data_IF_983744830784
#
_entry.id   IF_983744830784
#
_cell.length_a   1.000
_cell.length_b   1.000
_cell.length_c   1.000
_cell.angle_alpha   90.00
_cell.angle_beta   90.00
_cell.angle_gamma   90.00
#
_symmetry.space_group_name_H-M   'P 1'
#
loop_
_entity.id
_entity.type
_entity.pdbx_description
1 polymer ?
#
# COMPACT_ATOMS: atom_id res chain seq x y z
N UNK A 1 -15.96 2.27 -5.38
CA UNK A 1 -15.25 3.26 -5.86
C UNK A 1 -13.75 3.39 -5.43
N UNK A 2 -12.96 3.30 -6.22
CA UNK A 2 -11.35 3.38 -5.90
C UNK A 2 -11.01 4.15 -4.67
N UNK A 3 -10.03 3.85 -4.18
CA UNK A 3 -9.02 4.46 -2.86
C UNK A 3 -7.68 4.88 -3.25
N UNK A 4 -7.19 5.84 -3.96
CA UNK A 4 -5.93 6.42 -4.46
C UNK A 4 -4.81 6.64 -2.70
N UNK A 5 -3.34 6.37 -2.91
CA UNK A 5 -2.70 6.80 -2.22
C UNK A 5 -1.54 6.90 -3.01
N UNK A 6 -0.52 7.72 -3.00
CA UNK A 6 0.84 8.12 -3.54
C UNK A 6 1.48 8.83 -2.70
N UNK A 7 2.84 8.49 -2.73
CA UNK A 7 3.83 9.14 -1.54
C UNK A 7 5.37 9.95 -2.40
N UNK A 8 5.52 10.51 -2.30
CA UNK A 8 7.21 11.26 -3.01
C UNK A 8 7.45 11.83 -1.96
N UNK A 9 8.90 11.46 -1.84
CA UNK A 9 9.71 11.73 -0.39
C UNK A 9 11.26 11.44 -0.78
N UNK A 10 12.04 12.86 -0.21
CA UNK A 10 13.27 12.78 -0.56
C UNK A 10 14.02 11.92 0.46
N UNK A 11 13.38 11.22 1.61
CA UNK A 11 13.95 10.24 2.00
C UNK A 11 13.27 8.73 2.21
N UNK A 12 13.56 7.45 2.44
CA UNK A 12 13.09 6.93 2.79
C UNK A 12 11.64 6.12 3.82
N UNK A 13 10.74 6.49 3.57
CA UNK A 13 9.37 6.45 4.62
C UNK A 13 8.67 5.51 4.54
N UNK A 14 8.56 5.22 5.47
CA UNK A 14 7.69 4.02 5.86
C UNK A 14 5.93 3.98 5.43
N UNK A 15 5.34 3.08 4.41
CA UNK A 15 3.83 3.76 4.77
C UNK A 15 3.36 2.74 5.22
N UNK A 16 3.57 1.93 5.99
CA UNK A 16 2.85 0.78 7.00
C UNK A 16 1.75 2.26 7.93
N UNK A 17 1.84 3.30 8.25
CA UNK A 17 1.16 3.84 8.88
C UNK A 17 0.09 4.57 7.95
N UNK A 18 0.03 4.85 6.92
CA UNK A 18 -0.86 5.35 6.13
C UNK A 18 -1.78 3.74 6.05
N UNK A 19 -1.62 2.99 5.74
CA UNK A 19 -2.04 1.60 4.93
C UNK A 19 -2.60 0.85 6.23
N UNK A 20 -1.94 0.91 7.74
CA UNK A 20 -2.71 -0.07 8.78
C UNK A 20 -3.39 0.76 9.97
N UNK A 21 -2.88 2.11 10.13
CA UNK A 21 -3.13 2.90 11.43
C UNK A 21 -3.59 4.31 11.40
N UNK A 22 -3.47 5.05 9.95
CA UNK A 22 -4.12 6.51 10.54
C UNK A 22 -5.55 6.39 10.56
N UNK A 23 -6.07 7.15 10.76
CA UNK A 23 -7.38 7.49 10.84
C UNK A 23 -7.60 7.47 9.22
N UNK A 24 -8.92 6.56 8.90
CA UNK A 24 -8.78 6.25 7.56
C UNK A 24 -8.06 5.59 6.67
N UNK A 25 -7.51 4.34 7.37
CA UNK A 25 -6.02 3.76 6.33
C UNK A 25 -6.81 3.32 5.32
N UNK A 26 -5.92 2.72 4.48
CA UNK A 26 -6.18 2.39 3.25
C UNK A 26 -6.72 0.99 3.53
N UNK A 27 -6.65 0.16 4.81
CA UNK A 27 -7.19 -1.16 5.37
C UNK A 27 -8.81 -0.31 5.67
N UNK A 28 -8.77 0.55 6.23
CA UNK A 28 -10.04 0.88 6.62
C UNK A 28 -11.10 1.09 5.39
N UNK A 29 -10.64 1.90 4.57
CA UNK A 29 -11.27 2.14 3.39
C UNK A 29 -11.40 0.85 2.39
N UNK A 30 -10.53 -0.15 2.36
CA UNK A 30 -10.89 -0.93 2.04
C UNK A 30 -12.71 -1.64 2.25
N UNK A 31 -12.59 -1.95 3.64
CA UNK A 31 -14.22 -2.46 3.61
C UNK A 31 -14.82 -1.96 3.14
N UNK A 32 -15.29 -1.17 2.05
CA UNK A 32 -16.03 -0.76 0.97
C UNK A 32 -15.68 -0.85 -0.57
N UNK A 33 -13.89 -1.65 -0.52
CA UNK A 33 -13.82 -1.32 -2.32
C UNK A 33 -13.09 -3.14 -1.62
N UNK A 34 -13.80 -3.89 -2.40
CA UNK A 34 -13.51 -5.48 -2.17
C UNK A 34 -12.79 -5.89 -3.40
N UNK A 35 -12.84 -4.76 -4.64
CA UNK A 35 -12.46 -5.33 -6.19
C UNK A 35 -10.71 -5.99 -6.17
N UNK A 36 -10.09 -5.76 -5.09
CA UNK A 36 -8.58 -5.81 -5.29
C UNK A 36 -7.76 -4.47 -4.34
N UNK A 37 -7.06 -4.95 -4.70
CA UNK A 37 -5.77 -3.99 -4.08
C UNK A 37 -4.22 -3.83 -5.15
N UNK A 38 -3.47 -2.75 -5.14
CA UNK A 38 -2.24 -3.15 -5.40
C UNK A 38 -1.22 -1.99 -5.16
N UNK A 39 -0.26 -1.77 -5.13
CA UNK A 39 0.53 -1.15 -4.48
C UNK A 39 2.37 -1.26 -5.85
N UNK A 40 2.65 -0.28 -6.45
CA UNK A 40 4.11 0.22 -6.60
C UNK A 40 4.71 0.78 -6.22
N UNK A 41 6.39 0.72 -6.11
CA UNK A 41 7.12 1.42 -5.45
C UNK A 41 8.26 1.37 -6.02
N UNK A 42 9.27 2.46 -5.88
CA UNK A 42 10.90 2.63 -6.49
C UNK A 42 11.63 1.63 -5.31
N UNK A 43 12.29 0.67 -5.46
CA UNK A 43 13.19 0.09 -4.82
C UNK A 43 14.97 0.53 -4.39
N UNK A 44 15.27 1.72 -5.60
CA UNK A 44 16.23 2.23 -5.84
C UNK A 44 17.06 1.85 -7.01
N UNK A 45 16.38 0.53 -7.65
CA UNK A 45 17.16 0.17 -9.12
C UNK A 45 15.86 -0.31 -9.68
N UNK A 46 14.57 -0.12 -9.17
CA UNK A 46 13.71 -0.57 -10.17
C UNK A 46 12.19 -0.51 -9.54
N UNK A 47 11.14 -0.50 -10.43
CA UNK A 47 10.11 -0.59 -10.23
C UNK A 47 9.73 -1.80 -9.88
N UNK A 48 8.72 -2.28 -8.50
CA UNK A 48 8.26 -3.15 -8.00
C UNK A 48 6.70 -2.76 -7.60
N UNK A 49 6.09 -4.29 -8.05
CA UNK A 49 4.89 -3.84 -8.32
C UNK A 49 3.96 -5.49 -7.50
N UNK A 50 3.08 -5.45 -7.09
CA UNK A 50 2.23 -5.91 -6.14
C UNK A 50 1.04 -5.91 -6.67
N UNK A 51 -0.12 -6.83 -6.72
CA UNK A 51 -1.77 -6.46 -7.09
C UNK A 51 -2.11 -8.00 -6.84
N UNK A 52 -3.31 -7.91 -5.93
CA UNK A 52 -4.25 -9.16 -5.72
C UNK A 52 -5.47 -8.89 -5.78
N UNK A 53 -6.81 -9.62 -6.22
CA UNK A 53 -7.80 -9.35 -6.74
C UNK A 53 -8.90 -9.90 -5.03
N UNK A 54 -8.04 -9.46 -4.12
CA UNK A 54 -9.16 -9.26 -3.14
C UNK A 54 -8.85 -8.17 -2.25
N UNK A 55 -10.33 -7.87 -1.37
CA UNK A 55 -10.21 -6.91 -0.78
C UNK A 55 -8.95 -6.60 0.52
N UNK A 56 -7.78 -5.20 0.30
CA UNK A 56 -6.99 -5.19 1.66
C UNK A 56 -6.98 -5.84 2.69
N UNK A 57 -8.45 -5.24 3.40
CA UNK A 57 -8.20 -6.16 4.33
C UNK A 57 -8.45 -7.29 4.63
N UNK A 58 -8.05 -7.82 3.86
CA UNK A 58 -8.55 -9.68 3.57
C UNK A 58 -7.18 -10.15 3.13
N UNK A 59 -6.40 -9.30 2.85
CA UNK A 59 -4.09 -9.78 2.09
C UNK A 59 -4.06 -10.24 3.46
N UNK A 60 -3.56 -11.44 3.75
CA UNK A 60 -2.88 -11.40 4.41
C UNK A 60 -1.02 -11.19 4.10
N UNK A 61 -1.07 -11.03 2.45
CA UNK A 61 0.13 -10.82 1.84
C UNK A 61 0.18 -9.16 1.74
N UNK A 62 -0.82 -8.64 1.39
CA UNK A 62 -0.49 -7.13 2.01
C UNK A 62 0.07 -6.44 3.29
N UNK A 63 0.06 -7.14 4.52
CA UNK A 63 1.07 -6.48 5.58
C UNK A 63 2.57 -6.52 5.36
N UNK A 64 2.75 -7.69 5.22
CA UNK A 64 4.14 -8.36 4.77
C UNK A 64 4.81 -7.48 3.58
N UNK A 65 4.17 -7.45 2.65
CA UNK A 65 4.34 -6.34 1.26
C UNK A 65 4.32 -4.98 1.77
N UNK A 66 3.43 -4.46 2.44
CA UNK A 66 3.34 -2.49 2.80
C UNK A 66 4.88 -2.56 3.62
N UNK A 67 5.20 -3.52 4.65
CA UNK A 67 6.29 -3.10 5.57
C UNK A 67 7.45 -3.60 4.71
N UNK A 68 7.94 -3.96 3.62
CA UNK A 68 8.72 -3.95 2.79
C UNK A 68 9.16 -2.39 1.97
N UNK A 69 8.24 -1.69 2.02
CA UNK A 69 7.87 -0.54 0.77
C UNK A 69 8.68 0.38 1.68
N UNK A 70 9.77 0.74 2.02
CA UNK A 70 10.80 2.16 2.01
C UNK A 70 10.36 2.65 0.61
N UNK A 71 9.73 3.55 0.81
CA UNK A 71 9.66 4.61 -0.53
C UNK A 71 10.95 5.78 -0.72
N UNK A 72 11.82 5.17 -1.51
CA UNK A 72 13.17 6.17 -2.37
C UNK A 72 12.69 6.13 -3.57
N UNK A 73 11.99 7.51 -4.09
CA UNK A 73 12.28 7.92 -5.41
C UNK A 73 13.26 8.83 -6.01
#
# INVERSE_FOLDING_TARGET
>A
MCRLFGLYANIPVDVEFSFYHAKNSMVQLSYSNYSGWGIAWFNGVKWELVKEPIALYGSERARSTVRRVRGLI
#
